data_IF_053471836448
#
_entry.id   IF_053471836448
#
_cell.length_a   1.000
_cell.length_b   1.000
_cell.length_c   1.000
_cell.angle_alpha   90.00
_cell.angle_beta   90.00
_cell.angle_gamma   90.00
#
_symmetry.space_group_name_H-M   'P 1'
#
loop_
_entity.id
_entity.type
_entity.pdbx_description
1 polymer ?
#
# COMPACT_ATOMS: atom_id res chain seq x y z
N UNK A 1 -14.47 16.60 87.01
CA UNK A 1 -15.10 15.45 85.93
C UNK A 1 -15.11 16.70 84.36
N UNK A 2 -13.96 16.42 84.22
CA UNK A 2 -13.35 15.79 83.06
C UNK A 2 -14.23 15.59 81.75
N UNK A 3 -14.43 15.84 80.86
CA UNK A 3 -13.03 15.49 79.69
C UNK A 3 -13.09 16.56 78.81
N UNK A 4 -11.90 17.13 77.83
CA UNK A 4 -11.14 17.32 77.00
C UNK A 4 -12.04 17.16 75.50
N UNK A 5 -11.61 18.77 74.89
CA UNK A 5 -11.68 19.02 73.61
C UNK A 5 -11.12 17.73 72.45
N UNK A 6 -11.55 17.72 71.36
CA UNK A 6 -10.64 17.71 70.13
C UNK A 6 -11.62 17.88 69.04
N UNK A 7 -10.70 19.10 68.29
CA UNK A 7 -10.90 19.51 67.26
C UNK A 7 -10.72 18.39 66.01
N UNK A 8 -11.97 18.37 65.14
CA UNK A 8 -11.77 17.32 63.60
C UNK A 8 -11.72 18.80 62.45
N UNK A 9 -10.66 18.81 61.99
CA UNK A 9 -9.67 19.41 61.08
C UNK A 9 -10.13 18.39 60.02
N UNK A 10 -11.49 18.56 58.80
CA UNK A 10 -11.26 17.68 57.22
C UNK A 10 -11.79 18.58 56.69
N UNK A 11 -11.17 19.46 55.87
CA UNK A 11 -10.89 20.07 54.62
C UNK A 11 -10.58 18.57 53.39
N UNK A 12 -11.75 18.20 52.84
CA UNK A 12 -11.67 17.35 52.05
C UNK A 12 -11.82 17.68 50.68
N UNK A 13 -10.54 18.89 49.96
CA UNK A 13 -10.66 18.53 48.41
C UNK A 13 -10.13 17.38 47.92
N UNK A 14 -11.41 16.83 47.14
CA UNK A 14 -10.97 15.87 46.17
C UNK A 14 -11.23 16.91 44.27
N UNK A 15 -10.43 17.30 44.22
CA UNK A 15 -10.07 18.12 42.62
C UNK A 15 -10.16 16.62 41.99
N UNK A 16 -10.10 16.57 40.68
CA UNK A 16 -9.39 15.78 39.12
C UNK A 16 -9.68 14.44 39.61
N UNK A 17 -10.22 13.79 38.59
CA UNK A 17 -10.13 12.96 37.43
C UNK A 17 -10.91 12.56 36.38
N UNK A 18 -11.15 14.34 35.71
CA UNK A 18 -11.47 13.51 34.27
C UNK A 18 -10.32 12.91 33.79
N UNK A 19 -10.19 11.86 33.82
CA UNK A 19 -8.80 10.44 32.55
C UNK A 19 -9.54 11.66 31.51
N UNK A 20 -9.11 12.30 31.13
CA UNK A 20 -8.58 12.46 29.86
C UNK A 20 -7.88 11.09 28.88
N UNK A 21 -8.62 10.29 28.70
CA UNK A 21 -7.66 9.40 27.61
C UNK A 21 -7.10 9.85 26.88
N UNK A 22 -6.15 10.32 27.27
CA UNK A 22 -4.32 10.80 26.14
C UNK A 22 -4.35 8.94 25.95
N UNK A 23 -5.55 8.78 25.17
CA UNK A 23 -4.91 7.99 23.89
C UNK A 23 -4.42 8.59 22.66
N UNK A 24 -2.57 8.50 23.09
CA UNK A 24 -2.02 8.94 21.69
C UNK A 24 -2.75 8.24 20.80
N UNK A 25 -2.51 8.67 19.68
CA UNK A 25 -3.31 8.43 18.09
C UNK A 25 -1.75 7.45 17.98
N UNK A 26 -2.05 6.64 18.18
CA UNK A 26 -1.75 4.96 17.70
C UNK A 26 -1.99 5.51 15.96
N UNK A 27 -0.90 5.92 15.05
CA UNK A 27 -1.34 5.68 13.86
C UNK A 27 -1.68 4.11 13.93
N UNK A 28 -3.08 4.72 13.26
CA UNK A 28 -3.49 2.72 12.73
C UNK A 28 -2.83 2.33 11.65
N UNK A 29 -2.37 1.49 11.70
CA UNK A 29 -1.93 0.40 10.27
C UNK A 29 -3.07 0.34 9.28
N UNK A 30 -2.65 0.58 8.15
CA UNK A 30 -3.97 0.23 6.80
C UNK A 30 -3.59 -0.11 5.94
N UNK A 31 -4.08 -0.59 4.83
CA UNK A 31 -3.52 -1.00 3.59
C UNK A 31 -4.26 -0.31 2.48
N UNK A 32 -3.44 -0.22 1.35
CA UNK A 32 -3.81 0.42 0.30
C UNK A 32 -3.81 -0.57 -0.82
N UNK A 33 -4.34 -1.42 -2.03
CA UNK A 33 -4.43 -1.90 -3.06
C UNK A 33 -4.48 -1.04 -4.06
N UNK A 34 -4.09 -1.82 -5.60
CA UNK A 34 -3.92 -1.15 -6.66
C UNK A 34 -4.15 -2.32 -7.31
N UNK A 35 -4.35 -1.90 -8.61
CA UNK A 35 -4.60 -3.15 -10.48
C UNK A 35 -4.15 -2.21 -11.24
N UNK A 36 -3.55 -2.88 -12.12
CA UNK A 36 -2.91 -2.80 -13.65
C UNK A 36 -3.64 -3.73 -14.00
N UNK A 37 -4.06 -2.80 -15.44
CA UNK A 37 -4.89 -4.07 -16.36
C UNK A 37 -3.80 -3.47 -18.04
N UNK A 38 -4.03 -4.75 -18.30
CA UNK A 38 -3.24 -4.83 -19.94
C UNK A 38 -2.76 -4.02 -20.59
N UNK A 39 -2.22 -4.02 -21.61
CA UNK A 39 -2.08 -2.67 -22.83
C UNK A 39 -3.05 -2.99 -24.01
N UNK A 40 -3.92 -1.99 -24.10
CA UNK A 40 -4.82 -1.68 -24.95
C UNK A 40 -4.94 -1.26 -26.74
N UNK A 41 -3.61 -1.22 -26.58
CA UNK A 41 -2.84 -1.32 -28.06
C UNK A 41 -2.94 -2.26 -28.84
N UNK A 42 -3.87 -2.82 -30.08
CA UNK A 42 -4.21 -3.94 -30.83
C UNK A 42 -3.22 -4.67 -31.06
N UNK A 43 -1.49 -4.10 -31.15
CA UNK A 43 -0.43 -5.03 -31.74
C UNK A 43 0.10 -5.20 -30.43
N UNK A 44 -0.06 -5.22 -29.09
CA UNK A 44 0.14 -5.63 -27.79
C UNK A 44 -0.26 -6.88 -27.43
N UNK A 45 0.97 -7.56 -26.09
CA UNK A 45 -0.28 -8.87 -25.85
C UNK A 45 -1.10 -8.16 -24.97
N UNK A 46 -2.33 -9.49 -24.68
CA UNK A 46 -3.14 -8.91 -23.99
C UNK A 46 -3.30 -10.02 -22.78
N UNK A 47 -4.34 -9.77 -21.73
CA UNK A 47 -4.26 -10.55 -20.65
C UNK A 47 -3.24 -10.33 -19.58
N UNK A 48 -2.65 -9.17 -19.03
CA UNK A 48 -1.81 -8.65 -18.50
C UNK A 48 -2.49 -8.32 -17.38
N UNK A 49 -1.85 -8.79 -16.10
CA UNK A 49 -2.53 -8.00 -14.61
C UNK A 49 -1.04 -8.22 -14.16
N UNK A 50 -1.91 -7.26 -13.23
CA UNK A 50 -0.53 -6.72 -11.70
C UNK A 50 -1.19 -6.45 -10.78
N UNK A 51 -0.88 -7.09 -9.97
CA UNK A 51 -1.64 -6.79 -8.25
C UNK A 51 -0.68 -5.68 -7.82
N UNK A 52 -0.98 -4.64 -6.91
CA UNK A 52 -0.28 -4.03 -5.94
C UNK A 52 -1.16 -3.59 -4.58
N UNK A 53 0.05 -4.21 -3.39
CA UNK A 53 -0.29 -4.51 -2.39
C UNK A 53 0.23 -3.27 -1.43
N UNK A 54 -0.32 -2.74 0.02
CA UNK A 54 0.73 -1.37 0.51
C UNK A 54 -0.04 -1.52 1.68
N UNK A 55 0.75 -2.19 2.81
CA UNK A 55 0.67 -2.32 3.68
C UNK A 55 1.34 -1.32 4.64
N UNK A 56 0.49 -0.69 5.90
CA UNK A 56 1.53 0.84 6.20
C UNK A 56 1.32 0.56 7.85
N UNK A 57 2.19 1.07 8.43
CA UNK A 57 2.43 1.34 9.81
C UNK A 57 3.28 2.28 10.01
N UNK A 58 2.54 3.06 10.77
CA UNK A 58 3.14 4.87 11.05
C UNK A 58 3.72 5.59 9.88
N UNK A 59 5.28 4.88 10.03
CA UNK A 59 5.81 6.27 8.55
C UNK A 59 6.37 5.39 7.88
N UNK A 60 6.32 3.95 7.57
CA UNK A 60 6.84 3.06 7.18
C UNK A 60 5.68 2.15 6.39
N UNK A 61 5.53 2.27 4.94
CA UNK A 61 5.11 1.62 3.95
C UNK A 61 5.42 0.51 3.31
N UNK A 62 4.95 -0.84 3.47
CA UNK A 62 5.55 -1.64 2.52
C UNK A 62 4.94 -2.21 1.29
N UNK A 63 5.30 -2.50 0.77
CA UNK A 63 5.24 -2.25 -0.71
C UNK A 63 5.00 -3.88 -1.30
N UNK A 64 3.86 -4.42 -2.34
CA UNK A 64 3.96 -5.33 -3.07
C UNK A 64 3.52 -5.60 -4.23
N UNK A 65 4.34 -5.83 -5.23
CA UNK A 65 4.35 -5.54 -6.89
C UNK A 65 4.15 -7.24 -7.39
N UNK A 66 3.09 -7.81 -7.59
CA UNK A 66 2.64 -8.95 -8.34
C UNK A 66 2.34 -9.43 -9.36
N UNK A 67 3.00 -10.06 -10.37
CA UNK A 67 2.20 -10.09 -11.78
C UNK A 67 1.35 -11.56 -11.54
N UNK A 68 0.46 -11.29 -12.24
CA UNK A 68 -1.27 -12.03 -12.01
C UNK A 68 -1.38 -12.40 -13.56
N UNK A 69 -0.39 -12.32 -14.43
CA UNK A 69 -0.66 -12.71 -15.75
C UNK A 69 -0.31 -14.10 -16.07
N UNK A 70 -1.21 -14.87 -15.99
CA UNK A 70 -0.89 -16.52 -16.32
C UNK A 70 -0.87 -16.97 -17.91
N UNK A 71 -1.38 -16.52 -18.66
CA UNK A 71 -1.54 -16.49 -19.88
C UNK A 71 0.34 -16.10 -20.33
N UNK A 72 0.49 -15.66 -19.73
CA UNK A 72 1.90 -15.10 -20.05
C UNK A 72 2.97 -15.74 -18.73
N UNK A 73 3.56 -17.05 -18.79
CA UNK A 73 4.12 -17.62 -17.67
C UNK A 73 5.53 -17.30 -17.40
N UNK A 74 6.34 -16.84 -18.37
CA UNK A 74 7.51 -16.29 -18.43
C UNK A 74 7.74 -14.40 -18.25
N UNK A 75 6.29 -13.82 -17.95
CA UNK A 75 6.28 -12.21 -17.89
C UNK A 75 7.60 -11.95 -16.90
N UNK A 76 8.03 -11.09 -16.88
CA UNK A 76 9.06 -10.57 -16.10
C UNK A 76 8.70 -8.58 -15.76
N UNK A 77 8.96 -8.56 -15.05
CA UNK A 77 8.45 -7.30 -14.50
C UNK A 77 9.95 -6.56 -14.44
N UNK A 78 10.11 -5.07 -15.52
CA UNK A 78 11.22 -4.59 -15.59
C UNK A 78 10.90 -3.24 -15.16
N UNK A 79 9.94 -2.30 -15.03
CA UNK A 79 9.77 -1.07 -14.78
C UNK A 79 8.62 -0.95 -13.82
N UNK A 80 8.29 -0.55 -12.59
CA UNK A 80 7.28 -0.24 -12.01
C UNK A 80 7.13 1.16 -11.60
N UNK A 81 5.90 2.00 -11.75
CA UNK A 81 5.81 2.79 -12.05
C UNK A 81 4.89 4.04 -11.02
N UNK A 82 5.19 4.42 -10.04
CA UNK A 82 3.75 5.58 -8.96
C UNK A 82 3.67 6.36 -9.00
N UNK A 83 2.56 7.48 -8.45
CA UNK A 83 2.29 8.43 -7.77
C UNK A 83 1.78 8.56 -6.78
N UNK A 84 2.45 9.61 -5.63
CA UNK A 84 1.83 9.65 -4.28
C UNK A 84 0.88 10.90 -4.50
N UNK A 85 -0.25 11.39 -3.45
CA UNK A 85 -0.03 12.04 -3.31
C UNK A 85 0.88 13.73 -3.05
N UNK A 86 -0.13 15.08 -3.62
CA UNK A 86 0.27 16.19 -3.86
C UNK A 86 1.44 16.38 -2.07
N UNK A 87 0.91 16.35 -0.75
CA UNK A 87 1.17 16.07 0.21
C UNK A 87 2.59 15.25 0.55
N UNK A 88 2.85 14.72 -0.35
CA UNK A 88 4.43 13.83 -0.41
C UNK A 88 5.24 14.20 -1.28
N UNK A 89 6.50 14.87 -0.79
CA UNK A 89 7.87 15.51 -1.34
C UNK A 89 7.99 14.10 -1.34
N UNK A 90 9.10 14.16 -2.63
CA UNK A 90 9.93 12.78 -2.92
C UNK A 90 11.23 13.04 -2.20
N UNK A 91 11.46 14.05 -1.95
CA UNK A 91 12.89 14.32 -1.31
C UNK A 91 12.98 13.58 0.29
N UNK A 92 11.37 13.50 0.71
CA UNK A 92 11.23 12.72 2.32
C UNK A 92 10.93 11.59 2.19
N UNK A 93 10.95 10.82 1.07
CA UNK A 93 10.76 9.10 1.09
C UNK A 93 11.94 8.26 0.85
N UNK A 94 12.45 7.48 1.91
CA UNK A 94 13.18 6.92 1.78
C UNK A 94 13.43 5.24 1.35
N UNK A 95 14.09 4.85 0.17
CA UNK A 95 13.26 3.53 -0.35
C UNK A 95 14.45 2.55 0.29
N UNK A 96 14.05 1.03 0.62
CA UNK A 96 14.50 -0.20 1.09
C UNK A 96 14.19 -1.23 1.05
N UNK A 97 14.71 -2.03 1.96
CA UNK A 97 14.18 -3.04 2.09
C UNK A 97 14.14 -4.34 0.46
N UNK A 98 14.13 -3.60 -0.52
CA UNK A 98 14.31 -4.76 -1.57
C UNK A 98 14.09 -5.74 -2.21
N UNK A 99 13.42 -6.29 -2.52
CA UNK A 99 13.30 -8.31 -2.43
C UNK A 99 12.35 -8.44 -3.96
N UNK A 100 12.89 -8.69 -4.65
CA UNK A 100 14.05 -9.38 -4.82
C UNK A 100 15.46 -8.37 -4.66
N UNK A 101 16.43 -8.67 -4.61
CA UNK A 101 17.51 -7.39 -3.98
C UNK A 101 18.57 -7.03 -5.57
N UNK A 102 18.75 -5.84 -5.62
CA UNK A 102 19.36 -5.08 -6.73
C UNK A 102 18.21 -3.84 -7.47
N UNK A 103 16.90 -4.21 -7.16
CA UNK A 103 16.32 -2.98 -7.34
C UNK A 103 16.26 -1.56 -6.78
N UNK A 104 16.07 -0.86 -7.59
CA UNK A 104 16.75 0.56 -6.97
C UNK A 104 14.87 1.47 -7.05
N UNK A 105 14.82 2.55 -6.76
CA UNK A 105 14.08 3.61 -7.13
C UNK A 105 14.58 5.13 -7.69
N UNK A 106 14.21 5.15 -9.14
CA UNK A 106 14.36 6.68 -9.47
C UNK A 106 13.30 8.00 -9.58
N UNK A 107 13.73 9.08 -8.74
CA UNK A 107 13.06 9.64 -8.72
C UNK A 107 13.28 11.59 -9.46
N UNK A 108 12.81 12.00 -10.60
CA UNK A 108 11.75 11.69 -10.90
C UNK A 108 11.65 10.82 -12.22
N UNK A 109 10.85 9.80 -11.92
CA UNK A 109 10.60 8.25 -12.80
C UNK A 109 11.27 8.78 -14.56
N UNK A 110 11.80 7.72 -15.33
CA UNK A 110 11.73 8.10 -16.49
C UNK A 110 11.20 7.28 -17.59
N UNK A 111 10.06 6.99 -18.01
CA UNK A 111 9.32 5.94 -18.69
C UNK A 111 10.11 5.60 -19.96
N UNK A 112 10.70 4.12 -20.03
CA UNK A 112 11.41 3.91 -20.93
C UNK A 112 10.54 2.82 -21.56
N UNK A 113 9.28 1.93 -20.80
CA UNK A 113 9.02 0.47 -21.49
C UNK A 113 7.62 1.08 -22.17
N UNK A 114 7.49 2.24 -22.04
CA UNK A 114 6.20 2.66 -22.83
C UNK A 114 6.08 3.29 -23.85
N UNK A 115 7.40 2.98 -25.09
CA UNK A 115 7.42 3.74 -26.14
C UNK A 115 6.80 5.08 -26.19
N UNK A 116 5.87 5.09 -27.24
CA UNK A 116 5.07 6.71 -27.02
C UNK A 116 4.18 7.32 -25.84
N UNK A 117 4.69 6.66 -24.86
CA UNK A 117 3.27 6.15 -23.56
C UNK A 117 4.72 7.02 -22.42
N UNK A 118 4.96 8.31 -22.52
CA UNK A 118 5.67 8.61 -21.60
C UNK A 118 5.16 9.70 -20.76
N UNK A 119 4.45 9.15 -19.55
CA UNK A 119 4.47 9.95 -18.55
C UNK A 119 5.11 10.33 -17.71
N UNK A 120 4.87 11.56 -16.65
CA UNK A 120 5.78 11.93 -16.10
C UNK A 120 5.65 11.38 -14.32
N UNK A 121 5.91 10.18 -13.67
CA UNK A 121 5.24 9.56 -12.71
C UNK A 121 6.59 10.06 -12.05
N UNK A 122 5.86 10.34 -10.33
CA UNK A 122 6.94 10.59 -9.26
C UNK A 122 7.97 9.95 -9.45
N UNK A 123 7.96 8.00 -8.91
CA UNK A 123 8.59 7.36 -8.98
C UNK A 123 8.77 6.52 -9.77
N UNK A 124 9.96 5.44 -9.94
CA UNK A 124 9.65 4.17 -10.72
C UNK A 124 10.94 3.44 -9.98
N UNK A 125 10.58 2.04 -9.80
CA UNK A 125 11.09 0.65 -9.23
C UNK A 125 11.74 0.78 -10.51
N UNK A 126 12.91 0.18 -10.84
CA UNK A 126 13.91 -0.64 -12.09
C UNK A 126 14.33 -1.70 -11.65
N UNK A 127 14.23 -2.53 -12.78
CA UNK A 127 15.13 -3.60 -12.87
C UNK A 127 16.68 -2.79 -13.33
N UNK A 128 17.97 -2.96 -12.29
CA UNK A 128 19.36 -2.32 -13.27
C UNK A 128 19.54 -3.31 -14.05
N UNK A 129 20.16 -2.79 -15.12
CA UNK A 129 20.67 -3.65 -15.65
C UNK A 129 21.50 -4.80 -15.43
N UNK A 130 21.56 -6.05 -16.22
CA UNK A 130 22.21 -7.36 -15.65
C UNK A 130 22.16 -7.86 -14.12
N UNK A 131 20.89 -7.54 -13.49
CA UNK A 131 20.05 -8.21 -12.33
C UNK A 131 19.95 -9.58 -12.85
N UNK A 132 20.23 -10.51 -12.39
CA UNK A 132 19.30 -11.98 -12.61
C UNK A 132 18.19 -11.90 -11.75
N UNK A 133 17.59 -11.59 -10.72
CA UNK A 133 16.81 -11.19 -9.78
C UNK A 133 15.67 -10.63 -10.50
N UNK A 134 15.35 -11.15 -11.10
CA UNK A 134 13.51 -11.36 -12.00
C UNK A 134 12.18 -11.44 -11.30
N UNK A 135 11.24 -10.39 -11.01
CA UNK A 135 10.21 -10.44 -10.86
C UNK A 135 9.38 -10.81 -11.61
N UNK A 136 8.28 -12.02 -11.08
CA UNK A 136 7.83 -12.91 -11.98
C UNK A 136 6.27 -13.54 -11.72
N UNK A 137 5.39 -14.23 -12.45
CA UNK A 137 4.76 -14.49 -11.52
C UNK A 137 4.54 -15.53 -10.56
N UNK A 138 5.61 -16.04 -10.04
CA UNK A 138 6.13 -16.73 -8.90
C UNK A 138 6.70 -16.01 -8.18
N UNK A 139 7.44 -14.60 -8.38
CA UNK A 139 8.32 -13.50 -7.53
C UNK A 139 7.72 -12.34 -7.56
N UNK A 140 7.22 -12.00 -6.75
CA UNK A 140 7.08 -10.56 -6.54
C UNK A 140 8.28 -9.74 -6.02
N UNK A 141 8.01 -8.29 -6.38
CA UNK A 141 8.69 -7.44 -6.13
C UNK A 141 7.72 -6.64 -4.57
N UNK A 142 8.94 -6.69 -3.31
CA UNK A 142 8.50 -6.15 -2.46
C UNK A 142 9.62 -5.07 -2.09
N UNK A 143 8.86 -3.98 -1.33
CA UNK A 143 10.10 -2.90 -1.11
C UNK A 143 9.44 -2.41 0.15
N UNK A 144 10.05 -1.30 1.08
CA UNK A 144 9.09 -0.36 2.00
C UNK A 144 9.95 0.87 1.67
N UNK A 145 9.03 1.86 1.92
CA UNK A 145 9.12 3.33 1.49
C UNK A 145 8.59 4.10 3.24
N UNK A 146 9.58 4.46 3.01
CA UNK A 146 9.96 5.29 5.18
C UNK A 146 9.73 6.86 4.71
N UNK A 147 9.07 7.46 5.26
CA UNK A 147 8.04 9.10 5.18
C UNK A 147 8.42 9.55 6.26
N UNK A 148 9.05 10.99 6.66
CA UNK A 148 9.34 11.56 7.55
C UNK A 148 7.89 11.51 8.99
N UNK A 149 7.22 11.43 8.52
CA UNK A 149 5.72 11.60 8.74
C UNK A 149 4.53 10.17 8.71
N UNK A 150 3.70 9.97 9.43
CA UNK A 150 3.26 8.99 9.61
C UNK A 150 2.23 9.76 7.88
N UNK A 151 2.22 8.20 7.43
CA UNK A 151 1.23 7.99 6.08
C UNK A 151 0.31 8.25 6.13
N UNK A 152 -0.82 8.62 5.43
CA UNK A 152 -2.50 8.45 5.45
C UNK A 152 -2.96 8.06 4.10
N UNK A 153 -3.91 7.87 3.83
CA UNK A 153 -4.72 6.90 2.58
C UNK A 153 -4.70 8.71 1.66
N UNK A 154 -4.64 9.70 2.17
CA UNK A 154 -4.97 10.06 1.35
C UNK A 154 -3.13 10.67 0.26
N UNK A 155 -1.96 10.54 0.60
CA UNK A 155 -1.18 10.29 0.25
C UNK A 155 -1.09 9.32 -0.92
N UNK A 156 -1.55 7.96 -0.58
CA UNK A 156 -2.46 6.94 -2.09
C UNK A 156 -3.29 7.51 -3.12
N UNK A 157 -4.53 7.80 -2.25
CA UNK A 157 -5.97 8.08 -3.16
C UNK A 157 -5.51 9.35 -3.67
N UNK A 158 -5.17 10.39 -3.21
CA UNK A 158 -5.20 11.82 -4.02
C UNK A 158 -4.16 11.77 -5.10
N UNK A 159 -3.10 10.53 -5.15
CA UNK A 159 -2.21 11.02 -6.57
C UNK A 159 -2.49 11.18 -7.68
N UNK A 160 -1.96 11.95 -8.57
CA UNK A 160 -2.31 12.36 -9.55
C UNK A 160 -2.04 11.40 -10.87
N UNK A 161 -3.05 10.76 -11.51
CA UNK A 161 -3.29 10.23 -12.93
C UNK A 161 -2.60 10.68 -13.51
N UNK A 162 -1.56 10.32 -14.27
CA UNK A 162 -1.00 11.73 -15.29
C UNK A 162 -1.29 10.44 -16.42
N UNK A 163 -1.56 11.49 -17.36
CA UNK A 163 -1.54 11.18 -18.72
C UNK A 163 -0.29 11.86 -20.44
N UNK A 164 -0.35 10.38 -20.64
CA UNK A 164 0.56 10.59 -22.10
C UNK A 164 -0.10 11.43 -23.05
N UNK A 165 0.71 11.83 -24.18
CA UNK A 165 0.46 12.11 -25.31
C UNK A 165 -0.11 11.24 -26.11
N UNK A 166 -0.27 9.59 -26.04
CA UNK A 166 -0.31 8.19 -26.46
C UNK A 166 -2.37 8.32 -25.71
N UNK A 167 -3.03 7.92 -26.59
CA UNK A 167 -4.70 8.47 -26.65
C UNK A 167 -5.32 7.14 -26.25
N UNK A 168 -4.56 5.93 -26.34
CA UNK A 168 -4.88 5.05 -26.64
C UNK A 168 -4.65 4.19 -25.09
N UNK A 169 -4.16 4.87 -24.19
CA UNK A 169 -3.34 4.63 -22.70
C UNK A 169 -4.21 5.48 -21.91
N UNK A 170 -4.93 4.91 -20.83
CA UNK A 170 -5.81 6.13 -20.32
C UNK A 170 -4.81 6.47 -18.94
N UNK A 171 -5.13 7.78 -18.51
CA UNK A 171 -4.71 8.24 -16.79
C UNK A 171 -4.62 7.11 -16.23
N UNK A 172 -3.02 7.10 -15.32
CA UNK A 172 -2.93 6.27 -13.95
C UNK A 172 -2.17 7.04 -13.21
N UNK A 173 -2.33 6.69 -12.05
CA UNK A 173 -1.47 6.88 -10.70
C UNK A 173 -0.31 5.46 -10.49
N UNK A 174 -0.87 5.09 -11.17
CA UNK A 174 0.04 3.31 -11.28
C UNK A 174 0.55 2.72 -12.69
N UNK A 175 1.58 2.41 -13.06
CA UNK A 175 2.19 1.83 -14.75
C UNK A 175 3.12 0.58 -14.37
N UNK A 176 3.19 0.17 -15.41
CA UNK A 176 4.42 -1.26 -15.43
C UNK A 176 4.61 -1.21 -16.67
N UNK A 177 5.96 -1.56 -16.47
CA UNK A 177 6.43 -2.58 -18.13
C UNK A 177 6.62 -3.86 -18.00
N UNK A 178 6.10 -4.82 -18.42
CA UNK A 178 6.53 -6.53 -18.28
C UNK A 178 7.28 -6.81 -19.68
N UNK A 179 8.01 -7.59 -19.67
CA UNK A 179 8.73 -8.18 -20.67
C UNK A 179 8.60 -9.23 -20.96
N UNK A 180 9.02 -10.64 -21.82
CA UNK A 180 9.04 -11.65 -22.04
C UNK A 180 7.54 -12.26 -22.17
N UNK A 181 6.50 -11.59 -22.76
CA UNK A 181 5.25 -12.06 -23.25
C UNK A 181 4.91 -12.86 -24.06
N UNK A 182 4.06 -13.88 -24.00
CA UNK A 182 4.42 -14.72 -24.97
C UNK A 182 3.36 -13.55 -25.96
N UNK A 183 3.81 -13.79 -27.51
CA UNK A 183 2.90 -14.03 -28.51
C UNK A 183 1.74 -14.39 -29.03
N UNK A 184 0.69 -14.38 -29.04
CA UNK A 184 -0.30 -15.59 -30.25
C UNK A 184 0.01 -16.12 -31.37
N UNK A 185 0.42 -17.26 -31.75
CA UNK A 185 0.19 -17.87 -32.74
C UNK A 185 2.17 -17.92 -33.31
N UNK A 186 2.84 -18.06 -32.38
CA UNK A 186 4.71 -17.67 -32.21
C UNK A 186 4.52 -18.34 -30.86
N UNK A 187 5.71 -19.73 -31.53
CA UNK A 187 6.40 -20.16 -30.50
C UNK A 187 8.00 -19.84 -30.45
N UNK A 188 7.96 -19.55 -29.02
CA UNK A 188 9.60 -18.58 -28.78
C UNK A 188 9.69 -17.10 -29.55
N UNK A 189 8.39 -16.42 -30.07
CA UNK A 189 8.88 -15.25 -29.74
C UNK A 189 8.69 -14.20 -28.27
N UNK A 190 9.25 -13.26 -27.99
CA UNK A 190 8.79 -12.64 -27.13
C UNK A 190 8.63 -10.94 -27.44
N UNK A 191 7.80 -10.44 -26.54
CA UNK A 191 7.40 -9.31 -26.73
C UNK A 191 7.27 -8.72 -25.19
N UNK A 192 6.53 -7.13 -25.40
CA UNK A 192 6.65 -6.32 -24.05
C UNK A 192 5.31 -5.78 -24.15
N UNK A 193 5.09 -5.09 -23.09
CA UNK A 193 3.59 -4.52 -23.01
C UNK A 193 3.66 -3.51 -21.56
N UNK A 194 3.08 -2.56 -21.90
CA UNK A 194 3.26 -1.62 -20.35
C UNK A 194 1.63 -1.19 -20.00
N UNK A 195 1.25 -1.53 -19.05
CA UNK A 195 -0.17 -1.77 -17.92
C UNK A 195 -0.07 -0.03 -16.95
N UNK A 196 -1.74 -0.02 -17.29
CA UNK A 196 -1.81 0.96 -16.22
C UNK A 196 -3.00 0.95 -15.25
N UNK A 197 -2.72 1.74 -14.31
CA UNK A 197 -4.27 1.30 -13.04
C UNK A 197 -3.84 2.00 -12.06
N UNK A 198 -4.90 2.52 -11.18
CA UNK A 198 -5.03 3.24 -10.11
C UNK A 198 -5.21 2.42 -8.66
N UNK A 199 -4.49 3.26 -7.72
CA UNK A 199 -4.94 2.69 -6.22
C UNK A 199 -6.72 2.40 -6.04
N UNK A 200 -7.16 1.35 -5.52
CA UNK A 200 -8.40 0.75 -5.31
C UNK A 200 -8.52 0.74 -3.53
N UNK A 201 -9.67 1.14 -3.59
CA UNK A 201 -10.17 1.10 -1.91
C UNK A 201 -10.84 -0.19 -1.25
N UNK A 202 -11.42 -0.79 -1.98
CA UNK A 202 -11.35 -2.32 -2.15
C UNK A 202 -10.16 -2.92 -2.47
N UNK A 203 -9.87 -3.91 -1.90
CA UNK A 203 -8.88 -4.84 -2.51
C UNK A 203 -8.71 -5.52 -4.07
N UNK A 204 -7.28 -5.34 -4.62
CA UNK A 204 -8.10 -5.46 -6.24
C UNK A 204 -8.30 -6.93 -6.18
N UNK A 205 -9.44 -7.40 -7.19
CA UNK A 205 -10.35 -8.62 -7.38
C UNK A 205 -9.09 -9.66 -7.41
N UNK A 206 -8.55 -10.65 -6.80
CA UNK A 206 -7.61 -11.54 -7.38
C UNK A 206 -7.87 -12.31 -6.44
N UNK A 207 -8.50 -12.85 -5.63
CA UNK A 207 -8.51 -13.81 -4.17
C UNK A 207 -7.79 -14.04 -3.66
N UNK A 208 -7.66 -13.42 -2.29
CA UNK A 208 -7.47 -13.95 -0.92
C UNK A 208 -8.12 -13.16 0.56
N UNK A 209 -8.45 -13.70 1.15
CA UNK A 209 -9.59 -12.79 2.12
C UNK A 209 -8.90 -11.46 3.08
N UNK A 210 -10.26 -10.27 2.91
CA UNK A 210 -9.70 -9.48 3.99
C UNK A 210 -9.65 -10.09 5.15
N UNK A 211 -8.09 -9.98 5.93
CA UNK A 211 -8.01 -9.97 7.66
C UNK A 211 -8.63 -8.90 8.10
N UNK A 212 -9.77 -9.49 9.13
CA UNK A 212 -10.31 -8.19 9.39
C UNK A 212 -9.19 -7.19 10.07
N UNK A 213 -9.71 -6.25 10.41
CA UNK A 213 -8.09 -5.00 11.00
C UNK A 213 -8.74 -5.13 12.59
N UNK A 214 -7.50 -4.84 13.34
CA UNK A 214 -7.20 -5.22 14.46
C UNK A 214 -8.11 -4.66 15.51
N UNK A 215 -8.35 -3.45 15.25
CA UNK A 215 -9.74 -2.90 15.20
C UNK A 215 -10.68 -3.30 15.90
N UNK A 216 -11.18 -3.79 15.12
CA UNK A 216 -12.73 -4.89 15.03
C UNK A 216 -12.53 -6.11 16.20
N UNK A 217 -11.70 -6.66 16.45
CA UNK A 217 -10.90 -7.78 16.79
C UNK A 217 -11.02 -7.35 17.96
N UNK A 218 -10.45 -6.09 18.90
CA UNK A 218 -10.59 -5.29 20.19
C UNK A 218 -12.40 -5.08 20.49
N UNK A 219 -12.80 -4.22 19.29
CA UNK A 219 -14.04 -4.18 19.66
C UNK A 219 -15.05 -5.28 20.64
N UNK A 220 -14.74 -6.31 19.24
CA UNK A 220 -15.62 -7.67 19.54
C UNK A 220 -15.02 -8.12 21.10
N UNK A 221 -13.87 -8.20 21.53
CA UNK A 221 -13.34 -8.70 22.95
C UNK A 221 -13.82 -8.00 23.74
N UNK A 222 -13.69 -7.00 23.33
CA UNK A 222 -13.95 -5.78 24.90
C UNK A 222 -15.93 -6.36 24.84
N UNK A 223 -16.87 -6.11 23.81
CA UNK A 223 -18.35 -6.86 23.83
C UNK A 223 -18.36 -7.78 24.84
N UNK A 224 -17.84 -8.92 24.46
CA UNK A 224 -17.76 -10.19 25.31
C UNK A 224 -17.43 -10.24 27.36
N UNK A 225 -16.62 -9.30 26.92
CA UNK A 225 -16.66 -9.03 28.93
C UNK A 225 -17.36 -8.01 29.68
N UNK A 226 -17.86 -7.57 28.74
CA UNK A 226 -19.44 -6.45 29.50
C UNK A 226 -20.58 -7.28 29.57
N UNK A 227 -20.98 -8.63 29.05
CA UNK A 227 -21.76 -9.76 29.24
C UNK A 227 -21.73 -10.20 30.53
N UNK A 228 -20.51 -10.38 31.18
CA UNK A 228 -20.01 -11.32 32.05
C UNK A 228 -20.15 -10.90 33.64
N UNK A 229 -20.77 -9.58 33.83
CA UNK A 229 -20.62 -8.90 35.61
C UNK A 229 -21.89 -8.48 35.45
N UNK A 230 -23.55 -8.62 34.45
CA UNK A 230 -24.41 -8.92 35.14
C UNK A 230 -25.15 -9.94 35.66
N UNK A 231 -24.23 -10.66 36.70
CA UNK A 231 -25.22 -11.18 37.58
C UNK A 231 -25.21 -10.30 39.15
N UNK A 232 -26.84 -9.92 39.03
CA UNK A 232 -26.91 -9.31 40.29
C UNK A 232 -27.58 -10.02 41.07
N UNK A 233 -27.00 -10.12 42.33
CA UNK A 233 -27.51 -10.81 43.74
C UNK A 233 -28.59 -10.21 44.00
N UNK A 234 -29.48 -11.00 44.66
CA UNK A 234 -30.85 -11.14 44.98
C UNK A 234 -31.31 -12.44 45.00
N UNK A 235 -32.00 -13.24 45.61
CA UNK A 235 -32.25 -12.82 47.28
C UNK A 235 -31.64 -14.58 48.30
#
# INVERSE_FOLDING_TARGET
METKTIKHILLAGFLSSAAIFGGGAQAASFSVAGSLTGDPRTDNPDNLFINVGINVLDTVATWTVDIASPLHPNAKLDEFYFNLGSSVNAANVLFGGFSPAGWVINSPASTVGGGNFNPTFLFEAVDPPGNGNNVTNAVNLSFTATLNRNWTLDDFYSAAALQSSEATLPAGQLGAHLQSLSTAGCAGCSDSGFLIGNYTRDGGGGGQGSVPEPSVVALLGMGLLGMGLSRKSKV
#
